data_IF_580964732987
#
_entry.id   IF_580964732987
#
_cell.length_a   1.000
_cell.length_b   1.000
_cell.length_c   1.000
_cell.angle_alpha   90.00
_cell.angle_beta   90.00
_cell.angle_gamma   90.00
#
_symmetry.space_group_name_H-M   'P 1'
#
loop_
_entity.id
_entity.type
_entity.pdbx_description
1 polymer ?
#
# COMPACT_ATOMS: atom_id res chain seq x y z
N UNK A 1 -20.41 -42.09 46.64
CA UNK A 1 -19.62 -42.48 45.63
C UNK A 1 -18.77 -41.15 45.59
N UNK A 2 -17.55 -41.51 45.31
CA UNK A 2 -16.45 -40.46 45.27
C UNK A 2 -16.29 -39.63 44.18
N UNK A 3 -16.09 -38.21 44.05
CA UNK A 3 -15.97 -37.78 42.73
C UNK A 3 -14.93 -38.28 41.61
N UNK A 4 -15.12 -38.56 40.87
CA UNK A 4 -14.13 -38.89 40.04
C UNK A 4 -13.64 -37.91 39.53
N UNK A 5 -11.44 -38.14 39.44
CA UNK A 5 -11.26 -36.18 39.39
C UNK A 5 -11.17 -36.77 37.89
N UNK A 6 -11.42 -35.82 36.83
CA UNK A 6 -11.38 -35.68 35.60
C UNK A 6 -9.37 -35.59 35.16
N UNK A 7 -8.69 -35.11 36.01
CA UNK A 7 -7.78 -34.69 35.41
C UNK A 7 -6.53 -35.72 36.24
N UNK A 8 -6.87 -37.01 36.98
CA UNK A 8 -6.39 -37.93 37.35
C UNK A 8 -5.04 -38.84 36.25
N UNK A 9 -5.90 -38.44 35.09
CA UNK A 9 -5.17 -39.04 34.11
C UNK A 9 -3.85 -38.23 33.18
N UNK A 10 -3.70 -36.85 33.91
CA UNK A 10 -2.71 -35.64 33.84
C UNK A 10 -1.82 -36.36 34.20
N UNK A 11 -1.67 -36.67 35.91
CA UNK A 11 -0.76 -36.98 36.50
C UNK A 11 0.66 -37.11 36.00
N UNK A 12 0.74 -37.79 35.16
CA UNK A 12 1.79 -38.51 34.28
C UNK A 12 2.14 -37.32 33.00
N UNK A 13 1.78 -36.43 32.80
CA UNK A 13 2.01 -35.38 32.13
C UNK A 13 3.49 -34.53 32.44
N UNK A 14 4.74 -35.54 31.99
CA UNK A 14 6.22 -34.68 31.83
C UNK A 14 6.58 -34.31 30.75
N UNK A 15 6.76 -32.95 31.07
CA UNK A 15 7.50 -32.67 29.73
C UNK A 15 8.78 -33.26 29.09
N UNK A 16 8.83 -33.05 27.60
CA UNK A 16 9.48 -33.80 26.99
C UNK A 16 11.16 -33.42 26.98
N UNK A 17 12.05 -34.87 27.04
CA UNK A 17 13.28 -34.26 27.37
C UNK A 17 14.08 -33.21 25.87
N UNK A 18 14.56 -32.58 26.03
CA UNK A 18 15.00 -31.59 24.93
C UNK A 18 15.77 -32.25 23.63
N UNK A 19 15.99 -33.55 23.74
CA UNK A 19 17.47 -34.03 23.48
C UNK A 19 16.22 -35.26 21.99
N UNK A 20 15.01 -35.16 22.53
CA UNK A 20 14.07 -35.77 21.29
C UNK A 20 13.30 -34.78 20.97
N UNK A 21 13.33 -33.76 21.01
CA UNK A 21 13.23 -33.05 19.73
C UNK A 21 13.53 -33.01 18.15
N UNK A 22 12.33 -33.89 17.60
CA UNK A 22 13.35 -33.88 15.96
C UNK A 22 13.25 -32.76 15.59
N UNK A 23 14.39 -32.76 14.31
CA UNK A 23 15.06 -31.57 13.48
C UNK A 23 14.26 -30.82 13.13
N UNK A 24 13.41 -29.57 13.33
CA UNK A 24 12.90 -29.22 12.59
C UNK A 24 12.77 -28.91 11.18
N UNK A 25 11.90 -29.47 9.89
CA UNK A 25 12.17 -29.29 8.80
C UNK A 25 11.85 -27.75 8.35
N UNK A 26 12.90 -27.67 7.37
CA UNK A 26 13.20 -26.33 6.79
C UNK A 26 11.42 -25.89 6.18
N UNK A 27 11.13 -24.93 6.52
CA UNK A 27 10.19 -23.75 5.91
C UNK A 27 10.03 -24.35 4.48
N UNK A 28 10.96 -24.28 3.40
CA UNK A 28 10.78 -24.66 2.01
C UNK A 28 10.82 -26.16 1.95
N UNK A 29 10.90 -27.31 2.62
CA UNK A 29 10.21 -28.46 2.33
C UNK A 29 8.94 -28.81 3.40
N UNK A 30 8.45 -27.56 4.22
CA UNK A 30 6.99 -27.32 4.56
C UNK A 30 5.88 -27.15 3.54
N UNK A 31 6.68 -26.06 2.33
CA UNK A 31 5.99 -25.07 1.86
C UNK A 31 5.72 -26.59 0.53
N UNK A 32 6.47 -27.41 0.03
CA UNK A 32 6.48 -28.02 -0.91
C UNK A 32 5.53 -29.01 -0.47
N UNK A 33 5.50 -30.17 0.92
CA UNK A 33 4.92 -30.78 1.46
C UNK A 33 3.49 -30.19 1.58
N UNK A 34 3.10 -28.90 2.05
CA UNK A 34 1.99 -28.53 1.59
C UNK A 34 1.16 -28.01 0.56
N UNK A 35 1.92 -27.85 -0.98
CA UNK A 35 1.46 -27.74 -2.47
C UNK A 35 0.86 -29.29 -2.78
N UNK A 36 1.66 -30.31 -2.34
CA UNK A 36 2.04 -31.55 -2.28
C UNK A 36 0.37 -32.16 -2.11
N UNK A 37 0.08 -31.88 -0.85
CA UNK A 37 -0.95 -32.31 -0.22
C UNK A 37 -1.84 -31.11 -0.93
N UNK A 38 -1.88 -30.00 -1.46
CA UNK A 38 -3.07 -29.28 -2.15
C UNK A 38 -2.97 -28.10 -1.21
N UNK A 39 -2.55 -28.15 -0.11
CA UNK A 39 -2.54 -26.50 0.45
C UNK A 39 -2.16 -25.24 -0.02
N UNK A 40 -2.44 -24.82 -0.84
CA UNK A 40 -2.14 -23.88 -1.37
C UNK A 40 -2.76 -22.55 -0.68
N UNK A 41 -1.34 -21.95 -0.50
CA UNK A 41 -1.57 -20.48 0.31
C UNK A 41 -2.35 -19.13 -0.73
N UNK A 42 -3.02 -18.28 -0.22
CA UNK A 42 -3.13 -17.06 -0.51
C UNK A 42 -2.04 -15.82 -0.63
N UNK A 43 -0.76 -16.58 -1.45
CA UNK A 43 -0.10 -15.30 -1.37
C UNK A 43 -0.68 -14.66 -1.85
N UNK A 44 -0.44 -12.83 -1.44
CA UNK A 44 -1.00 -11.98 -2.55
C UNK A 44 0.54 -11.79 -3.40
N UNK A 45 -0.28 -11.95 -4.84
CA UNK A 45 0.74 -11.04 -6.05
C UNK A 45 0.68 -10.05 -5.58
N UNK A 46 2.32 -9.37 -5.60
CA UNK A 46 3.37 -8.39 -5.79
C UNK A 46 2.59 -7.85 -6.87
N UNK A 47 1.90 -6.54 -6.71
CA UNK A 47 0.94 -5.67 -7.78
C UNK A 47 2.03 -4.57 -7.75
N UNK A 48 2.48 -4.65 -9.61
CA UNK A 48 3.40 -3.43 -9.61
C UNK A 48 2.76 -2.51 -9.43
N UNK A 49 3.83 -1.43 -8.53
CA UNK A 49 3.20 -0.30 -8.15
C UNK A 49 3.41 0.94 -9.42
N UNK A 50 1.87 1.64 -9.63
CA UNK A 50 2.02 2.63 -10.54
C UNK A 50 2.99 3.67 -10.40
N UNK A 51 3.93 3.91 -11.39
CA UNK A 51 4.87 5.12 -10.84
C UNK A 51 4.05 5.79 -10.44
N UNK A 52 4.55 6.02 -9.20
CA UNK A 52 4.08 7.09 -8.01
C UNK A 52 5.23 8.65 -8.45
N UNK A 53 4.41 9.06 -9.38
CA UNK A 53 4.91 10.65 -9.01
C UNK A 53 5.04 11.43 -7.48
N UNK A 54 6.16 11.86 -7.87
CA UNK A 54 6.59 12.50 -6.35
C UNK A 54 5.60 13.99 -6.01
N UNK A 55 5.36 13.46 -4.79
CA UNK A 55 4.54 14.15 -4.26
C UNK A 55 5.27 15.36 -3.33
N UNK A 56 4.73 16.71 -4.44
CA UNK A 56 5.12 17.81 -4.18
C UNK A 56 4.47 18.71 -3.18
N UNK A 57 4.43 18.34 -1.60
CA UNK A 57 4.40 19.00 -0.63
C UNK A 57 4.40 20.65 -0.71
N UNK A 58 3.53 21.74 -1.27
CA UNK A 58 3.62 23.21 -1.32
C UNK A 58 2.72 23.84 -0.42
N UNK A 59 3.03 24.73 0.45
CA UNK A 59 2.63 25.62 1.35
C UNK A 59 2.14 26.40 0.61
N UNK A 60 0.70 26.52 0.27
CA UNK A 60 0.75 28.15 -0.62
C UNK A 60 -0.78 28.86 -0.50
N UNK A 61 -1.17 28.63 0.66
CA UNK A 61 -2.38 29.43 1.40
C UNK A 61 -3.42 29.54 0.14
N UNK A 62 -3.69 28.80 -0.71
CA UNK A 62 -4.72 28.27 -1.77
C UNK A 62 -5.05 27.22 -1.01
N UNK A 63 -6.39 27.68 -0.54
CA UNK A 63 -7.27 26.60 0.74
C UNK A 63 -8.75 26.60 -0.27
N UNK A 64 -8.98 27.20 -1.23
CA UNK A 64 -10.00 27.52 -1.75
C UNK A 64 -10.53 26.69 -3.34
N UNK A 65 -11.22 25.43 -3.52
CA UNK A 65 -11.55 24.72 -4.37
C UNK A 65 -12.00 25.40 -5.40
N UNK A 66 -11.65 24.80 -6.61
CA UNK A 66 -12.00 25.44 -7.90
C UNK A 66 -12.58 24.01 -8.74
N UNK A 67 -13.73 24.28 -8.81
CA UNK A 67 -14.28 22.48 -9.51
C UNK A 67 -14.69 22.91 -10.56
N UNK A 68 -13.60 22.45 -12.28
CA UNK A 68 -13.34 22.54 -13.11
C UNK A 68 -13.53 21.40 -13.90
N UNK A 69 -14.44 21.13 -14.96
CA UNK A 69 -14.24 19.78 -15.51
C UNK A 69 -13.24 20.17 -17.14
N UNK A 70 -12.61 19.36 -17.11
CA UNK A 70 -11.95 18.94 -18.68
C UNK A 70 -11.55 17.69 -19.26
N UNK A 71 -10.86 17.73 -20.35
CA UNK A 71 -10.27 17.13 -21.15
C UNK A 71 -9.01 16.38 -20.25
N UNK A 72 -8.32 14.85 -20.34
CA UNK A 72 -7.37 14.52 -20.07
C UNK A 72 -6.25 14.48 -20.42
N UNK A 73 -6.37 15.37 -21.64
CA UNK A 73 -5.41 16.09 -22.60
C UNK A 73 -4.88 17.58 -21.92
N UNK A 74 -5.69 18.30 -21.36
CA UNK A 74 -5.69 19.52 -20.61
C UNK A 74 -5.35 19.34 -19.59
N UNK A 75 -5.24 18.49 -18.56
CA UNK A 75 -5.17 17.94 -17.49
C UNK A 75 -3.48 17.41 -17.50
N UNK A 76 -3.14 16.68 -18.77
CA UNK A 76 -1.51 16.31 -18.70
C UNK A 76 -0.79 17.73 -19.00
N UNK A 77 -1.37 18.62 -20.07
CA UNK A 77 -0.57 19.65 -20.20
C UNK A 77 -0.45 20.49 -18.90
N UNK A 78 -1.70 21.51 -17.83
CA UNK A 78 -1.44 21.46 -16.78
C UNK A 78 -0.39 20.92 -15.72
N UNK A 79 0.22 19.72 -15.72
CA UNK A 79 0.76 19.04 -15.31
C UNK A 79 2.44 19.42 -15.78
N UNK A 80 2.53 19.27 -17.14
CA UNK A 80 3.85 19.34 -17.73
C UNK A 80 3.76 20.86 -17.09
N UNK A 81 3.22 21.89 -17.80
CA UNK A 81 3.70 23.35 -17.30
C UNK A 81 4.15 23.32 -15.95
N UNK A 82 3.36 22.69 -15.03
CA UNK A 82 3.30 22.72 -13.79
C UNK A 82 4.75 22.25 -13.19
N UNK A 83 5.26 21.13 -13.78
CA UNK A 83 6.59 20.78 -13.27
C UNK A 83 7.77 21.56 -14.03
N UNK A 84 7.66 21.80 -15.49
CA UNK A 84 8.38 23.07 -16.00
C UNK A 84 8.68 24.16 -15.21
N UNK A 85 7.82 24.80 -14.52
CA UNK A 85 7.82 26.01 -13.94
C UNK A 85 8.07 25.64 -12.07
N UNK A 86 8.45 24.55 -12.06
CA UNK A 86 8.37 24.14 -10.50
C UNK A 86 7.33 24.87 -9.74
N UNK A 87 6.11 24.53 -9.78
CA UNK A 87 5.24 25.38 -9.11
C UNK A 87 4.00 24.26 -8.93
N UNK A 88 3.16 24.15 -8.13
CA UNK A 88 1.37 23.43 -7.77
C UNK A 88 1.16 24.48 -9.01
N UNK A 89 -0.45 22.92 -9.12
CA UNK A 89 -0.86 23.12 -10.07
C UNK A 89 -1.96 24.80 -10.00
N UNK A 90 -2.40 24.91 -8.93
CA UNK A 90 -3.05 26.20 -7.89
C UNK A 90 -2.18 27.91 -8.72
N UNK A 91 -0.80 27.36 -8.41
CA UNK A 91 0.41 28.93 -9.01
C UNK A 91 -0.04 28.66 -10.73
N UNK A 92 0.02 27.49 -10.97
CA UNK A 92 0.39 27.22 -12.61
C UNK A 92 -1.23 27.93 -13.45
N UNK A 93 -2.32 27.36 -12.82
CA UNK A 93 -3.60 28.04 -13.13
C UNK A 93 -3.81 29.42 -12.74
N UNK A 94 -3.45 30.30 -11.63
CA UNK A 94 -3.52 31.57 -11.47
C UNK A 94 -2.80 32.34 -12.68
N UNK A 95 -1.59 32.06 -13.10
CA UNK A 95 -0.77 32.63 -14.37
C UNK A 95 -1.51 32.25 -15.52
N UNK A 96 -1.74 31.20 -15.74
CA UNK A 96 -2.52 30.97 -17.07
C UNK A 96 -4.08 32.17 -16.85
N UNK A 97 -4.25 32.07 -16.27
CA UNK A 97 -5.52 32.77 -15.86
C UNK A 97 -5.23 34.56 -15.99
N UNK A 98 -4.25 34.90 -15.64
CA UNK A 98 -3.01 36.53 -15.60
C UNK A 98 -3.07 36.31 -16.74
N UNK A 99 -2.12 35.07 -17.87
CA UNK A 99 -1.97 35.53 -19.48
C UNK A 99 -2.99 35.83 -20.28
N UNK A 100 -4.04 34.43 -20.05
CA UNK A 100 -5.17 34.92 -20.90
C UNK A 100 -6.07 36.47 -20.68
N UNK A 101 -5.91 36.93 -19.27
CA UNK A 101 -6.57 38.35 -19.45
C UNK A 101 -5.28 38.90 -20.18
N UNK A 102 -4.65 38.73 -20.05
CA UNK A 102 -3.57 40.25 -20.96
C UNK A 102 -4.19 39.76 -22.83
N UNK A 103 -4.34 38.58 -22.67
CA UNK A 103 -4.86 38.16 -24.28
C UNK A 103 -6.25 39.18 -24.79
N UNK A 104 -6.82 38.78 -23.66
CA UNK A 104 -8.72 39.65 -23.62
C UNK A 104 -8.37 40.71 -23.97
N UNK A 105 -7.26 41.54 -23.01
CA UNK A 105 -7.18 43.43 -23.00
C UNK A 105 -6.47 43.76 -24.09
N UNK A 106 -5.88 43.16 -25.03
CA UNK A 106 -5.48 43.67 -25.90
C UNK A 106 -6.41 43.35 -27.26
#
# INVERSE_FOLDING_TARGET
>A
MSRVDPLESLKDFTPKAATDLKAKQTNAEVEIMAHELGFVGRQATKLVAPATRSQRRHKTGRNIQINIKGDQETKDELYRVADDIDQPLGETLKRALAALKREISE
#
